data_IF_656509494387
#
_entry.id   IF_656509494387
#
_cell.length_a   1.000
_cell.length_b   1.000
_cell.length_c   1.000
_cell.angle_alpha   90.00
_cell.angle_beta   90.00
_cell.angle_gamma   90.00
#
_symmetry.space_group_name_H-M   'P 1'
#
loop_
_entity.id
_entity.type
_entity.pdbx_description
1 polymer ?
#
# COMPACT_ATOMS: atom_id res chain seq x y z
N UNK A 1 -10.49 -19.11 -4.00
CA UNK A 1 -9.21 -18.80 -4.09
C UNK A 1 -8.74 -18.76 -3.70
N UNK A 2 -7.22 -19.48 -4.31
CA UNK A 2 -6.38 -19.91 -3.85
C UNK A 2 -5.11 -18.25 -3.49
N UNK A 3 -4.51 -18.65 -3.09
CA UNK A 3 -3.82 -16.93 -1.95
C UNK A 3 -2.72 -16.61 -3.39
N UNK A 4 -1.89 -18.02 -4.24
CA UNK A 4 -1.59 -17.40 -5.11
C UNK A 4 -2.28 -17.23 -6.52
N UNK A 5 -3.54 -17.22 -6.62
CA UNK A 5 -4.72 -16.76 -7.71
C UNK A 5 -4.61 -15.36 -7.17
N UNK A 6 -5.04 -14.58 -5.97
CA UNK A 6 -4.59 -13.27 -5.89
C UNK A 6 -3.73 -12.12 -5.97
N UNK A 7 -2.88 -13.11 -5.79
CA UNK A 7 -1.48 -12.26 -5.79
C UNK A 7 -0.76 -11.97 -7.43
N UNK A 8 -1.40 -13.20 -8.22
CA UNK A 8 -1.48 -13.08 -9.62
C UNK A 8 -2.00 -11.74 -10.21
N UNK A 9 -3.53 -11.95 -9.93
CA UNK A 9 -4.16 -11.05 -10.04
C UNK A 9 -3.64 -9.38 -9.85
N UNK A 10 -3.31 -9.52 -8.47
CA UNK A 10 -2.96 -8.22 -8.42
C UNK A 10 -1.80 -7.39 -8.78
N UNK A 11 -0.73 -8.66 -9.08
CA UNK A 11 0.92 -8.31 -9.98
C UNK A 11 0.12 -7.80 -11.52
N UNK A 12 -0.77 -8.56 -11.97
CA UNK A 12 -0.88 -7.92 -13.60
C UNK A 12 -1.71 -6.87 -13.57
N UNK A 13 -2.66 -6.72 -12.78
CA UNK A 13 -2.97 -4.88 -12.40
C UNK A 13 -2.00 -4.02 -12.03
N UNK A 14 -1.19 -4.11 -11.51
CA UNK A 14 -0.20 -3.22 -10.78
C UNK A 14 0.93 -3.29 -12.16
N UNK A 15 1.05 -4.43 -12.80
CA UNK A 15 2.16 -4.10 -14.04
C UNK A 15 1.18 -3.08 -15.15
N UNK A 16 0.01 -3.59 -15.36
CA UNK A 16 -1.40 -2.67 -16.05
C UNK A 16 -1.14 -0.98 -15.89
N UNK A 17 -0.88 -0.60 -14.68
CA UNK A 17 -1.13 0.74 -14.22
C UNK A 17 0.14 1.42 -14.82
N UNK A 18 1.98 0.53 -14.53
CA UNK A 18 2.78 0.94 -14.66
C UNK A 18 2.77 1.32 -16.31
N UNK A 19 2.27 0.04 -17.05
CA UNK A 19 2.72 0.24 -18.35
C UNK A 19 1.99 1.49 -18.65
N UNK A 20 0.76 1.73 -18.04
CA UNK A 20 -0.24 3.25 -18.23
C UNK A 20 0.52 4.56 -17.95
N UNK A 21 1.12 4.60 -16.79
CA UNK A 21 2.24 5.47 -16.70
C UNK A 21 3.10 6.06 -17.26
N UNK A 22 3.85 5.20 -17.67
CA UNK A 22 5.35 4.58 -18.46
C UNK A 22 4.74 5.46 -19.96
N UNK A 23 3.90 5.17 -20.63
CA UNK A 23 2.83 5.55 -21.92
C UNK A 23 2.74 7.07 -21.77
N UNK A 24 2.37 7.83 -20.70
CA UNK A 24 2.24 8.96 -20.14
C UNK A 24 3.53 10.04 -19.91
N UNK A 25 4.41 9.25 -19.92
CA UNK A 25 5.84 9.88 -20.07
C UNK A 25 6.05 10.16 -18.23
N UNK A 26 6.22 9.20 -17.25
CA UNK A 26 6.09 8.85 -16.20
C UNK A 26 7.19 8.35 -16.19
N UNK A 27 8.16 9.00 -15.18
CA UNK A 27 9.56 8.66 -14.64
C UNK A 27 9.63 7.63 -12.91
N UNK A 28 9.80 6.47 -13.00
CA UNK A 28 9.51 5.26 -11.83
C UNK A 28 10.99 5.59 -11.08
N UNK A 29 11.65 6.59 -11.02
CA UNK A 29 12.79 6.48 -10.65
C UNK A 29 13.04 7.91 -10.09
N UNK A 30 11.89 8.52 -9.47
CA UNK A 30 11.49 9.82 -8.89
C UNK A 30 10.59 8.90 -7.85
N UNK A 31 10.56 9.05 -6.10
CA UNK A 31 9.63 8.81 -5.19
C UNK A 31 8.84 8.57 -5.05
N UNK A 32 7.51 8.90 -4.95
CA UNK A 32 6.32 9.16 -5.06
C UNK A 32 5.29 8.30 -3.51
N UNK A 33 4.65 9.36 -2.93
CA UNK A 33 3.85 8.65 -2.19
C UNK A 33 2.70 7.82 -2.38
N UNK A 34 3.04 6.64 -1.78
CA UNK A 34 2.37 5.24 -1.91
C UNK A 34 0.88 5.02 -0.70
N UNK A 35 0.30 5.12 -0.97
CA UNK A 35 -0.98 5.16 0.20
C UNK A 35 -1.23 3.41 0.67
N UNK A 36 -0.98 2.97 1.58
CA UNK A 36 -1.43 1.81 2.49
C UNK A 36 -2.88 1.77 2.90
N UNK A 37 -3.81 1.68 2.85
CA UNK A 37 -4.67 1.28 3.71
C UNK A 37 -5.46 0.14 4.57
N UNK A 38 -5.15 0.58 6.14
CA UNK A 38 -5.67 -0.81 6.60
C UNK A 38 -6.93 -0.46 6.81
N UNK A 39 -7.87 -1.46 7.33
CA UNK A 39 -9.14 -1.16 7.87
C UNK A 39 -9.22 -2.25 9.14
N UNK A 40 -10.11 -1.84 10.22
CA UNK A 40 -10.43 -2.78 11.00
C UNK A 40 -11.91 -2.05 11.65
N UNK A 41 -12.41 -2.72 12.66
CA UNK A 41 -13.89 -2.28 13.41
C UNK A 41 -13.36 -2.06 15.18
N UNK A 42 -11.79 -1.94 15.26
CA UNK A 42 -11.40 -2.47 16.60
C UNK A 42 -10.35 -1.00 16.82
N UNK A 43 -10.51 0.23 17.65
CA UNK A 43 -9.81 1.69 17.94
C UNK A 43 -8.39 0.81 18.50
N UNK A 44 -8.61 -0.15 19.51
CA UNK A 44 -7.00 -0.52 20.02
C UNK A 44 -6.00 -1.34 19.16
N UNK A 45 -6.54 -1.71 17.96
CA UNK A 45 -5.74 -2.53 17.08
C UNK A 45 -5.26 -1.31 15.94
N UNK A 46 -6.68 -0.60 15.44
CA UNK A 46 -5.73 0.86 14.63
C UNK A 46 -4.75 1.71 15.20
N UNK A 47 -4.84 1.53 16.61
CA UNK A 47 -3.48 2.50 16.95
C UNK A 47 -2.67 1.41 17.63
N UNK A 48 -2.35 0.26 17.57
CA UNK A 48 -1.10 -0.55 17.65
C UNK A 48 -0.90 -0.93 16.08
N UNK A 49 -1.16 -0.48 15.08
CA UNK A 49 -0.56 -1.30 13.79
C UNK A 49 -0.49 0.40 13.64
N UNK A 50 -0.80 1.31 13.77
CA UNK A 50 -0.26 2.42 13.72
C UNK A 50 1.14 3.06 14.59
N UNK A 51 1.23 2.85 15.12
CA UNK A 51 2.01 2.84 16.53
C UNK A 51 3.49 1.62 15.70
N UNK A 52 3.36 1.05 15.80
CA UNK A 52 3.81 -0.47 15.50
C UNK A 52 4.68 0.00 13.80
N UNK A 53 3.67 0.76 12.68
CA UNK A 53 4.22 0.99 11.38
C UNK A 53 5.30 2.62 11.59
N UNK A 54 4.78 3.16 12.47
CA UNK A 54 5.88 4.47 12.65
C UNK A 54 7.00 4.19 13.56
N UNK A 55 6.75 3.42 14.76
CA UNK A 55 7.88 2.68 15.61
C UNK A 55 9.15 1.80 14.91
N UNK A 56 8.96 1.88 13.76
CA UNK A 56 9.72 1.09 13.20
C UNK A 56 10.38 1.91 11.62
N UNK A 57 9.77 2.90 11.44
CA UNK A 57 10.09 3.60 10.50
C UNK A 57 9.50 2.84 9.00
N UNK A 58 8.53 2.32 8.99
CA UNK A 58 8.15 1.62 7.55
C UNK A 58 7.33 2.34 7.30
N UNK A 59 6.48 3.54 7.27
CA UNK A 59 6.14 4.57 6.82
C UNK A 59 5.55 5.69 7.38
N UNK A 60 4.82 6.90 7.01
CA UNK A 60 4.23 7.41 8.07
C UNK A 60 2.75 7.14 7.90
N UNK A 61 2.57 6.71 9.10
CA UNK A 61 0.82 6.33 9.09
C UNK A 61 0.14 7.08 10.45
N UNK A 62 -1.11 7.01 9.96
CA UNK A 62 -2.17 7.79 10.87
C UNK A 62 -3.41 7.11 10.85
N UNK A 63 -3.86 6.64 12.25
CA UNK A 63 -5.44 6.67 12.06
C UNK A 63 -6.40 7.41 12.14
N UNK A 64 -7.62 7.40 11.03
CA UNK A 64 -8.78 7.61 10.55
C UNK A 64 -9.94 7.08 10.91
N UNK A 65 -10.89 7.97 11.86
CA UNK A 65 -12.23 7.11 12.31
C UNK A 65 -13.07 7.91 11.07
N UNK A 66 -13.88 6.57 10.00
CA UNK A 66 -14.88 6.43 9.40
C UNK A 66 -16.21 6.35 9.58
N UNK A 67 -17.02 6.47 10.19
CA UNK A 67 -17.96 5.71 10.26
C UNK A 67 -18.44 5.15 12.11
N UNK A 68 -18.44 4.20 11.95
CA UNK A 68 -18.17 2.85 13.03
C UNK A 68 -16.80 2.02 12.90
N UNK A 69 -15.68 2.34 11.87
CA UNK A 69 -14.72 1.83 11.42
C UNK A 69 -13.89 2.82 11.41
N UNK A 70 -12.42 2.21 11.81
CA UNK A 70 -11.08 2.64 11.93
C UNK A 70 -10.21 2.12 10.61
N UNK A 71 -9.67 3.55 10.31
CA UNK A 71 -8.17 2.88 9.03
C UNK A 71 -7.11 3.63 9.23
N UNK A 72 -6.34 3.06 9.36
CA UNK A 72 -4.90 3.40 9.14
C UNK A 72 -4.28 3.65 7.82
N UNK A 73 -3.91 4.64 7.46
CA UNK A 73 -3.47 5.33 6.41
C UNK A 73 -1.93 5.46 6.59
N UNK A 74 -1.18 4.48 6.03
CA UNK A 74 0.26 4.73 6.05
C UNK A 74 0.78 5.04 4.93
N UNK A 75 1.63 6.44 4.30
CA UNK A 75 1.64 6.82 3.42
C UNK A 75 3.46 6.46 3.26
N UNK A 76 4.39 5.56 2.09
CA UNK A 76 5.96 5.49 1.95
C UNK A 76 5.77 6.18 0.99
N UNK A 77 7.21 7.46 1.35
CA UNK A 77 7.69 7.71 -0.22
C UNK A 77 8.91 6.41 -1.18
N UNK A 78 7.99 6.31 -2.22
CA UNK A 78 9.12 4.97 -2.89
C UNK A 78 8.85 4.72 -4.32
N UNK A 79 10.05 4.60 -5.06
CA UNK A 79 10.06 4.42 -6.22
C UNK A 79 9.09 3.24 -6.64
N UNK A 80 8.30 3.52 -7.78
CA UNK A 80 7.44 2.25 -8.57
C UNK A 80 7.84 2.02 -9.49
N UNK A 81 9.06 1.28 -9.48
CA UNK A 81 9.68 0.56 -11.00
C UNK A 81 8.43 -0.95 -10.52
N UNK A 82 8.69 -1.38 -11.36
CA UNK A 82 7.86 -3.29 -11.43
C UNK A 82 8.32 -4.01 -10.54
N UNK A 83 9.22 -3.91 -9.74
CA UNK A 83 9.76 -4.67 -9.01
C UNK A 83 9.78 -4.65 -8.00
N UNK A 84 9.74 -3.15 -7.24
CA UNK A 84 9.62 -2.95 -6.13
C UNK A 84 7.89 -2.92 -5.60
N UNK A 85 6.96 -2.56 -6.89
CA UNK A 85 5.50 -2.32 -6.65
C UNK A 85 5.08 -4.53 -6.38
N UNK A 86 5.89 -5.27 -7.27
CA UNK A 86 5.12 -6.38 -6.85
C UNK A 86 5.41 -7.06 -5.78
N UNK A 87 6.57 -6.61 -5.05
CA UNK A 87 7.58 -6.59 -3.69
C UNK A 87 6.33 -6.07 -2.90
N UNK A 88 5.24 -5.29 -2.83
CA UNK A 88 4.89 -4.65 -1.67
C UNK A 88 3.26 -5.21 -1.93
N UNK A 89 3.24 -5.34 -3.30
CA UNK A 89 1.77 -5.46 -3.63
C UNK A 89 1.22 -7.18 -3.06
N UNK A 90 2.32 -8.09 -3.06
CA UNK A 90 1.93 -9.19 -2.05
C UNK A 90 1.77 -9.08 -0.72
N UNK A 91 2.04 -7.75 -0.22
CA UNK A 91 1.13 -7.67 1.29
C UNK A 91 -0.08 -6.49 1.33
N UNK A 92 -0.57 -6.60 -0.43
CA UNK A 92 -2.23 -5.42 -0.05
C UNK A 92 -3.48 -6.96 -0.05
N UNK A 93 -3.24 -7.64 -0.22
CA UNK A 93 -4.06 -9.11 -0.01
C UNK A 93 -4.86 -8.89 1.23
#
# INVERSE_FOLDING_TARGET
MSVVEALLESSEQDTNLLISNDNKGDNFDVPRDIDFLFKTNDAQKAETVCGFINDNNYANARVEHVGNDYQILAVLAMQSNQHIICSVSGLMT
#
